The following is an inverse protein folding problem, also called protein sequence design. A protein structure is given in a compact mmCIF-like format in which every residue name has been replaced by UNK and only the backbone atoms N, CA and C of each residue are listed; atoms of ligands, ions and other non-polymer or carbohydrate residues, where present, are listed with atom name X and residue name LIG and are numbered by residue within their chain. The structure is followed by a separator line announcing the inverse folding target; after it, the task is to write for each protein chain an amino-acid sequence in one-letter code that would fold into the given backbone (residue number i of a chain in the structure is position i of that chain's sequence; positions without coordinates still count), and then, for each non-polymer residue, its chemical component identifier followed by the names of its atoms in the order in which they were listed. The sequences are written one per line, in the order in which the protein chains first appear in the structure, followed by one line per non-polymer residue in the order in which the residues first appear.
data_IF_702676541174
#
_entry.id   IF_702676541174
#
_cell.length_a   1.000
_cell.length_b   1.000
_cell.length_c   1.000
_cell.angle_alpha   90.00
_cell.angle_beta   90.00
_cell.angle_gamma   90.00
#
_symmetry.space_group_name_H-M   'P 1'
#
loop_
_entity.id
_entity.type
_entity.pdbx_description
1 polymer ?
#
# COMPACT_ATOMS: atom_id res chain seq x y z
N UNK A 1 -12.90 7.86 7.42
CA UNK A 1 -14.55 7.14 7.26
C UNK A 1 -14.13 6.09 7.73
N UNK A 2 -15.60 5.66 9.52
CA UNK A 2 -15.64 4.26 9.49
C UNK A 2 -15.64 2.76 9.10
N UNK A 3 -16.23 3.38 7.94
CA UNK A 3 -16.92 2.46 7.12
C UNK A 3 -15.41 1.63 5.81
N UNK A 4 -15.27 0.31 6.12
CA UNK A 4 -13.82 -0.01 5.90
C UNK A 4 -14.27 -0.37 3.88
N UNK A 5 -15.27 -0.79 3.71
CA UNK A 5 -15.87 -0.46 2.19
C UNK A 5 -15.65 0.46 1.41
N UNK A 6 -16.03 1.97 2.19
CA UNK A 6 -15.76 3.29 1.56
C UNK A 6 -14.04 3.22 1.57
N UNK A 7 -13.09 3.02 2.50
CA UNK A 7 -12.33 3.12 2.66
C UNK A 7 -11.61 2.64 1.71
N UNK A 8 -11.79 0.92 1.51
CA UNK A 8 -11.16 0.41 0.39
C UNK A 8 -11.61 1.05 -1.04
N UNK A 9 -12.84 0.98 -1.13
CA UNK A 9 -13.33 2.05 -2.53
C UNK A 9 -12.34 2.90 -2.92
N UNK A 10 -12.46 3.54 -2.03
CA UNK A 10 -11.35 5.35 -2.32
C UNK A 10 -9.93 5.07 -2.96
N UNK A 11 -9.02 3.91 -2.09
CA UNK A 11 -7.83 2.98 -2.15
C UNK A 11 -7.97 2.89 -3.77
N UNK A 12 -9.03 2.14 -4.20
CA UNK A 12 -8.72 1.44 -5.48
C UNK A 12 -9.16 2.59 -6.84
N UNK A 13 -9.92 3.29 -6.24
CA UNK A 13 -10.09 4.58 -7.15
C UNK A 13 -8.64 5.45 -7.33
N UNK A 14 -7.76 5.16 -6.10
CA UNK A 14 -7.00 6.26 -6.32
C UNK A 14 -5.78 5.11 -7.48
N UNK A 15 -5.82 3.85 -7.09
CA UNK A 15 -5.35 2.74 -7.79
C UNK A 15 -5.65 2.93 -9.11
N UNK A 16 -6.89 3.15 -9.49
CA UNK A 16 -7.22 2.99 -11.23
C UNK A 16 -6.74 5.09 -11.55
N UNK A 17 -6.89 5.49 -11.18
CA UNK A 17 -6.23 7.02 -11.23
C UNK A 17 -4.97 7.02 -12.18
N UNK A 18 -4.31 5.78 -11.43
CA UNK A 18 -2.39 5.78 -11.92
C UNK A 18 -2.02 7.08 -11.96
N UNK A 19 -2.32 7.81 -11.23
CA UNK A 19 -1.42 9.33 -10.51
C UNK A 19 -0.21 8.16 -9.21
N UNK A 20 0.82 8.47 -10.29
CA UNK A 20 1.84 8.29 -9.30
C UNK A 20 2.61 9.16 -8.76
N UNK A 21 1.87 9.88 -7.85
CA UNK A 21 2.20 11.29 -7.21
C UNK A 21 2.80 10.81 -5.81
N UNK A 22 3.45 11.37 -4.92
CA UNK A 22 4.17 11.25 -4.30
C UNK A 22 2.97 11.37 -3.09
N UNK A 23 1.97 12.28 -2.88
CA UNK A 23 1.10 12.29 -2.13
C UNK A 23 0.13 10.83 -2.00
N UNK A 24 -0.08 10.95 -3.35
CA UNK A 24 -0.93 9.28 -3.94
C UNK A 24 -0.23 7.94 -3.02
N UNK A 25 1.10 8.28 -3.14
CA UNK A 25 2.04 6.68 -2.53
C UNK A 25 1.95 6.46 -0.94
N UNK A 26 2.35 7.96 -0.29
CA UNK A 26 2.02 8.37 1.14
C UNK A 26 0.79 8.21 1.36
N UNK A 27 0.14 8.44 0.92
CA UNK A 27 -2.01 8.05 1.59
C UNK A 27 -2.16 6.57 1.46
N UNK A 28 -1.37 6.14 0.32
CA UNK A 28 -1.81 4.39 0.53
C UNK A 28 -0.74 3.39 1.27
N UNK A 29 0.33 4.26 1.59
CA UNK A 29 1.30 3.75 2.78
C UNK A 29 0.66 3.97 3.72
N UNK A 30 -0.21 4.64 4.32
CA UNK A 30 -0.54 4.96 5.63
C UNK A 30 -1.80 4.37 5.60
N UNK A 31 -2.75 3.39 4.45
CA UNK A 31 -3.54 2.29 4.65
C UNK A 31 -3.12 0.84 5.03
N UNK A 32 -1.65 0.89 4.88
CA UNK A 32 -1.12 -0.64 5.23
C UNK A 32 -0.98 -0.97 6.66
N UNK A 33 -1.19 0.16 7.38
CA UNK A 33 -1.80 -0.24 8.91
C UNK A 33 -3.17 -0.07 9.35
N UNK A 34 -4.51 -0.27 8.10
CA UNK A 34 -5.57 -0.12 8.61
C UNK A 34 -6.03 -1.57 9.28
N UNK A 35 -7.14 -1.06 10.63
CA UNK A 35 -7.16 -2.10 11.02
C UNK A 35 -7.87 -3.43 10.36
N UNK A 36 -8.73 -3.16 9.08
CA UNK A 36 -9.08 -3.78 8.17
C UNK A 36 -8.24 -4.40 7.15
N UNK A 37 -8.43 -5.99 7.34
CA UNK A 37 -7.15 -6.80 6.02
C UNK A 37 -7.94 -6.49 4.75
N UNK A 38 -9.07 -6.19 4.35
CA UNK A 38 -9.10 -5.77 3.31
C UNK A 38 -8.89 -4.71 2.81
N UNK A 39 -8.92 -3.18 3.11
CA UNK A 39 -8.46 -2.09 3.39
C UNK A 39 -6.72 -2.28 2.94
N UNK A 40 -6.16 -3.08 4.15
CA UNK A 40 -4.77 -3.21 3.86
C UNK A 40 -4.51 -4.27 2.63
N UNK A 41 -4.81 -4.84 2.02
CA UNK A 41 -4.83 -5.92 0.58
C UNK A 41 -5.41 -4.69 -0.63
N UNK A 42 -6.00 -3.64 -0.19
CA UNK A 42 -6.30 -3.07 -1.59
C UNK A 42 -5.03 -1.87 -1.53
N UNK A 43 -4.70 -1.27 -0.48
CA UNK A 43 -3.78 -0.48 -0.16
C UNK A 43 -2.29 -0.97 -1.32
N UNK A 44 -1.87 -2.49 -0.86
CA UNK A 44 -0.79 -2.94 -1.38
C UNK A 44 -0.89 -3.26 -2.71
N UNK A 45 -2.04 -3.68 -3.25
CA UNK A 45 -2.84 -3.53 -4.60
C UNK A 45 -2.51 -2.36 -5.15
N UNK A 46 -3.20 -1.83 -5.00
CA UNK A 46 -2.93 -0.13 -5.47
C UNK A 46 -1.13 0.54 -5.65
N UNK A 47 -0.61 0.42 -4.73
CA UNK A 47 1.04 0.20 -4.44
C UNK A 47 1.56 -0.43 -5.47
N UNK A 48 1.90 -1.58 -5.55
CA UNK A 48 2.09 -2.40 -6.55
C UNK A 48 1.52 -2.01 -8.14
N UNK A 49 0.23 -1.62 -8.10
CA UNK A 49 0.10 -1.36 -9.61
C UNK A 49 0.88 0.14 -10.14
N UNK A 50 0.83 1.10 -8.78
CA UNK A 50 0.92 2.44 -9.42
C UNK A 50 2.91 2.41 -9.60
N UNK A 51 3.21 1.62 -8.47
CA UNK A 51 4.63 1.78 -8.15
C UNK A 51 5.73 0.98 -9.42
N UNK A 52 5.11 0.04 -10.19
CA UNK A 52 5.64 -0.86 -11.22
C UNK A 52 6.73 0.16 -11.71
N UNK A 53 6.85 1.30 -12.09
CA UNK A 53 8.04 1.84 -12.46
C UNK A 53 8.46 3.30 -11.42
N UNK A 54 8.31 3.01 -10.26
CA UNK A 54 9.00 3.83 -9.34
C UNK A 54 10.58 3.10 -8.65
N UNK A 55 11.17 4.53 -9.06
CA UNK A 55 12.52 3.56 -8.39
C UNK A 55 12.39 3.69 -6.58
N UNK A 56 11.94 4.80 -6.15
CA UNK A 56 11.85 4.96 -4.54
C UNK A 56 10.71 4.09 -3.82
N UNK A 57 10.11 2.88 -4.70
CA UNK A 57 8.84 2.50 -4.25
C UNK A 57 9.66 1.15 -2.78
N UNK A 58 10.77 0.28 -3.48
CA UNK A 58 11.60 -0.29 -2.53
C UNK A 58 11.69 0.51 -1.44
N UNK A 59 12.24 1.44 -1.46
CA UNK A 59 12.84 2.04 -0.17
C UNK A 59 11.91 2.59 0.69
N UNK A 60 10.62 3.10 -0.19
CA UNK A 60 9.60 3.52 1.01
C UNK A 60 8.91 2.19 2.18
N UNK A 61 8.97 1.39 1.25
CA UNK A 61 8.39 -0.09 1.97
C UNK A 61 9.43 -0.81 2.89
N UNK A 62 10.09 -0.80 2.66
CA UNK A 62 11.38 -0.81 3.49
C UNK A 62 11.90 -0.51 4.91
N UNK A 63 11.13 1.21 4.33
CA UNK A 63 11.55 2.13 5.67
C UNK A 63 10.37 1.78 6.32
N UNK A 64 8.72 1.93 5.72
CA UNK A 64 7.85 1.82 6.37
C UNK A 64 7.78 0.34 7.60
N UNK A 65 8.22 -0.73 6.54
CA UNK A 65 8.81 -2.20 7.53
C UNK A 65 9.57 -2.32 8.90
N UNK A 66 10.49 -0.76 8.69
CA UNK A 66 11.48 -1.09 9.68
C UNK A 66 10.74 -0.23 11.00
N UNK A 67 9.88 0.67 10.85
CA UNK A 67 9.19 1.78 11.72
C UNK A 67 8.21 0.69 12.14
N UNK A 68 7.51 -0.04 11.79
CA UNK A 68 6.48 -1.51 12.10
C UNK A 68 6.79 -2.56 12.33
N UNK A 69 8.41 -2.50 13.57
CA UNK A 69 8.22 -3.91 13.33
C UNK A 69 7.98 -4.88 14.28
N UNK A 70 7.06 -4.24 15.03
CA UNK A 70 6.05 -4.65 16.52
C UNK A 70 4.60 -4.41 15.75
N UNK A 71 4.28 -3.98 14.43
CA UNK A 71 3.13 -4.19 14.21
C UNK A 71 2.48 -5.39 13.86
N UNK A 72 1.35 -5.59 14.15
CA UNK A 72 0.35 -6.42 13.86
C UNK A 72 -0.22 -6.62 12.34
N UNK A 73 -0.06 -5.51 11.74
CA UNK A 73 -0.16 -5.40 10.45
C UNK A 73 1.25 -5.58 9.53
N UNK A 74 2.73 -5.56 10.09
CA UNK A 74 3.93 -5.83 8.97
C UNK A 74 4.03 -6.37 8.05
N UNK A 75 2.90 -7.81 7.90
CA UNK A 75 2.82 -8.49 6.80
C UNK A 75 2.29 -8.39 6.03
N UNK A 76 1.20 -6.80 6.08
CA UNK A 76 1.05 -6.25 4.57
C UNK A 76 1.91 -5.13 4.06
N UNK A 77 3.12 -4.89 4.77
CA UNK A 77 4.17 -4.20 3.86
C UNK A 77 5.20 -5.29 3.59
N UNK A 78 5.35 -7.06 3.72
CA UNK A 78 6.03 -7.88 3.40
C UNK A 78 5.16 -8.38 2.66
N UNK A 79 4.12 -8.65 2.21
CA UNK A 79 3.11 -8.23 1.27
C UNK A 79 3.35 -7.81 -0.25
N UNK A 80 2.90 -6.47 0.28
CA UNK A 80 3.40 -5.73 -1.06
C UNK A 80 4.72 -5.48 -1.49
N UNK A 81 5.72 -5.72 -0.92
CA UNK A 81 7.32 -6.36 -1.47
C UNK A 81 7.15 -7.26 -1.94
N UNK A 82 6.55 -8.57 -1.93
CA UNK A 82 6.51 -9.73 -2.63
C UNK A 82 5.75 -9.65 -4.02
N UNK A 83 4.20 -8.66 -4.20
CA UNK A 83 3.73 -8.64 -4.92
C UNK A 83 4.10 -7.35 -5.78
N UNK A 84 4.97 -7.16 -5.15
CA UNK A 84 5.61 -5.95 -6.32
C UNK A 84 6.78 -6.52 -7.08
N UNK A 85 7.89 -7.73 -6.37
CA UNK A 85 8.75 -8.51 -6.89
C UNK A 85 8.44 -9.64 -7.52
N UNK A 86 6.84 -10.27 -7.45
CA UNK A 86 6.50 -11.78 -8.33
C UNK A 86 5.92 -11.58 -9.21
N UNK A 87 5.85 -10.22 -9.51
CA UNK A 87 5.28 -9.51 -11.13
C UNK A 87 6.05 -9.63 -12.26
N UNK A 88 6.54 -10.92 -12.73
CA UNK A 88 7.34 -10.99 -14.12
C UNK A 88 6.44 -10.77 -15.02
#
# INVERSE_FOLDING_TARGET
DEHSDVRGNAIDALGKLGENSETVINSLVLRLDDEHSDVRRHAANALSKLCKNNSNFLTTIIAWIQQHQDSDYIGSGIDTLWDFLAVE
#
